data_IF_700051381309
#
_entry.id   IF_700051381309
#
_cell.length_a   1.000
_cell.length_b   1.000
_cell.length_c   1.000
_cell.angle_alpha   90.00
_cell.angle_beta   90.00
_cell.angle_gamma   90.00
#
_symmetry.space_group_name_H-M   'P 1'
#
loop_
_entity.id
_entity.type
_entity.pdbx_description
1 polymer ?
#
# COMPACT_ATOMS: atom_id res chain seq x y z
N UNK A 1 4.55 7.82 -26.08
CA UNK A 1 5.07 6.75 -25.33
C UNK A 1 4.26 6.12 -24.67
N UNK A 2 4.25 4.60 -24.79
CA UNK A 2 3.11 3.59 -24.81
C UNK A 2 2.83 3.67 -22.74
N UNK A 3 2.52 4.21 -21.65
CA UNK A 3 2.12 4.41 -20.37
C UNK A 3 1.88 2.90 -19.82
N UNK A 4 1.04 2.37 -20.55
CA UNK A 4 0.34 1.14 -20.09
C UNK A 4 1.50 -0.12 -20.53
N UNK A 5 2.27 0.04 -21.43
CA UNK A 5 3.44 -1.36 -21.58
C UNK A 5 4.17 -0.96 -20.71
N UNK A 6 4.59 0.22 -20.17
CA UNK A 6 5.71 0.33 -18.79
C UNK A 6 5.65 -0.10 -18.00
N UNK A 7 3.87 0.20 -17.38
CA UNK A 7 3.27 -0.17 -16.46
C UNK A 7 3.36 -1.81 -16.45
N UNK A 8 3.06 -2.53 -17.28
CA UNK A 8 2.97 -4.11 -17.39
C UNK A 8 4.33 -4.63 -17.42
N UNK A 9 5.42 -3.99 -18.37
CA UNK A 9 6.74 -4.53 -18.21
C UNK A 9 7.16 -4.25 -16.54
N UNK A 10 7.19 -2.96 -15.61
CA UNK A 10 6.90 -2.88 -14.54
C UNK A 10 6.84 -3.61 -13.74
N UNK A 11 5.37 -3.76 -13.84
CA UNK A 11 4.79 -4.95 -12.84
C UNK A 11 5.16 -6.32 -12.64
N UNK A 12 5.33 -7.03 -13.99
CA UNK A 12 6.15 -7.85 -14.34
C UNK A 12 7.17 -8.33 -13.75
N UNK A 13 8.13 -7.00 -14.02
CA UNK A 13 9.79 -7.24 -13.12
C UNK A 13 9.64 -7.15 -11.72
N UNK A 14 8.95 -6.44 -10.95
CA UNK A 14 8.43 -6.35 -9.43
C UNK A 14 7.97 -7.43 -9.02
N UNK A 15 7.27 -7.94 -9.32
CA UNK A 15 6.76 -9.41 -9.17
C UNK A 15 7.91 -10.43 -8.66
N UNK A 16 8.56 -10.69 -10.00
CA UNK A 16 10.13 -11.48 -10.05
C UNK A 16 10.87 -11.22 -9.22
N UNK A 17 11.14 -9.85 -9.04
CA UNK A 17 11.81 -9.54 -7.83
C UNK A 17 11.26 -9.99 -6.09
N UNK A 18 10.05 -9.35 -6.03
CA UNK A 18 9.34 -9.49 -4.60
C UNK A 18 9.68 -11.45 -4.83
N UNK A 19 8.85 -12.24 -5.49
CA UNK A 19 8.60 -13.63 -5.24
C UNK A 19 10.51 -14.01 -5.16
N UNK A 20 11.61 -13.36 -5.17
CA UNK A 20 12.98 -13.95 -4.66
C UNK A 20 13.08 -12.81 -3.74
N UNK A 21 12.80 -12.10 -2.84
CA UNK A 21 12.71 -11.52 -1.70
C UNK A 21 12.70 -12.77 -0.86
N UNK A 22 13.57 -12.15 0.38
CA UNK A 22 13.38 -13.11 1.46
C UNK A 22 12.44 -12.61 2.54
N UNK A 23 12.00 -13.31 3.26
CA UNK A 23 11.08 -13.12 3.98
C UNK A 23 11.11 -11.76 5.73
N UNK A 24 12.88 -11.44 5.50
CA UNK A 24 13.14 -10.00 6.51
C UNK A 24 13.27 -9.22 5.19
N UNK A 25 13.24 -9.25 3.91
CA UNK A 25 13.21 -8.45 2.79
C UNK A 25 11.79 -7.82 2.50
N UNK A 26 10.54 -8.87 2.82
CA UNK A 26 9.35 -8.73 2.56
C UNK A 26 8.85 -7.79 3.64
N UNK A 27 9.08 -8.52 4.42
CA UNK A 27 8.57 -7.70 6.09
C UNK A 27 9.16 -6.48 6.01
N UNK A 28 10.78 -6.11 5.86
CA UNK A 28 11.01 -4.06 5.80
C UNK A 28 10.68 -3.85 4.95
N UNK A 29 9.93 -4.36 3.32
CA UNK A 29 8.98 -3.23 2.77
C UNK A 29 7.95 -2.86 2.77
N UNK A 30 7.02 -3.88 3.71
CA UNK A 30 5.57 -3.79 4.29
C UNK A 30 5.86 -2.21 4.99
N UNK A 31 6.70 -2.66 5.67
CA UNK A 31 6.82 -1.66 6.66
C UNK A 31 7.77 -0.21 6.08
N UNK A 32 8.34 -0.32 5.09
CA UNK A 32 8.41 0.87 4.04
C UNK A 32 7.79 1.51 3.70
N UNK A 33 6.40 0.41 3.05
CA UNK A 33 5.34 1.11 1.95
C UNK A 33 4.12 1.56 2.90
N UNK A 34 4.44 1.25 4.75
CA UNK A 34 3.18 1.87 5.01
C UNK A 34 3.40 3.28 5.44
N UNK A 35 4.32 3.78 5.12
CA UNK A 35 4.73 5.46 5.04
C UNK A 35 3.69 5.76 3.82
N UNK A 36 3.88 5.53 3.07
CA UNK A 36 3.36 6.12 1.78
C UNK A 36 1.55 5.89 1.54
N UNK A 37 1.26 4.59 2.60
CA UNK A 37 -0.39 4.73 2.83
C UNK A 37 -0.96 5.82 3.78
N UNK A 38 0.27 6.01 4.51
CA UNK A 38 0.09 6.88 5.79
C UNK A 38 -0.48 8.30 5.81
N UNK A 39 0.09 8.53 4.23
CA UNK A 39 -0.19 9.84 3.56
C UNK A 39 -1.56 10.07 2.54
N UNK A 40 -2.47 9.09 2.89
CA UNK A 40 -3.68 9.26 2.19
C UNK A 40 -4.37 9.84 3.31
N UNK A 41 -5.31 10.20 2.25
CA UNK A 41 -6.43 11.18 2.88
C UNK A 41 -7.82 10.19 3.99
N UNK A 42 -7.44 10.43 5.34
CA UNK A 42 -8.63 9.38 5.87
C UNK A 42 -7.85 8.28 6.14
N UNK A 43 -6.49 7.56 5.92
CA UNK A 43 -6.54 6.03 6.00
C UNK A 43 -6.35 5.85 7.42
N UNK A 44 -6.06 6.31 8.57
CA UNK A 44 -5.71 5.79 9.77
C UNK A 44 -7.76 5.87 10.33
N UNK A 45 -7.93 6.82 9.94
CA UNK A 45 -9.87 7.11 10.27
C UNK A 45 -10.35 6.10 9.32
N UNK A 46 -10.46 5.65 8.20
CA UNK A 46 -11.14 4.64 7.64
C UNK A 46 -10.76 3.24 8.66
N UNK A 47 -9.83 3.10 8.68
CA UNK A 47 -9.19 1.49 9.39
C UNK A 47 -10.18 1.74 10.55
N UNK A 48 -9.84 2.81 11.57
CA UNK A 48 -10.65 2.39 12.75
C UNK A 48 -12.09 2.55 12.61
N UNK A 49 -12.83 3.11 11.69
CA UNK A 49 -13.83 2.95 11.37
C UNK A 49 -14.54 1.82 10.96
N UNK A 50 -13.67 0.90 9.90
CA UNK A 50 -14.70 0.06 9.43
C UNK A 50 -13.42 -1.54 10.35
N UNK A 51 -12.79 -1.45 11.16
CA UNK A 51 -12.13 -2.40 11.52
C UNK A 51 -11.60 -2.32 12.86
N UNK A 52 -12.88 -1.30 13.34
CA UNK A 52 -12.56 -1.04 15.00
C UNK A 52 -10.76 -1.13 15.19
N UNK A 53 -9.86 -1.09 14.78
CA UNK A 53 -8.67 -1.10 15.01
C UNK A 53 -7.76 -0.02 14.64
N UNK A 54 -7.43 0.83 15.94
CA UNK A 54 -6.88 2.18 16.10
C UNK A 54 -5.01 1.54 15.72
N UNK A 55 -4.48 2.00 14.88
CA UNK A 55 -3.08 1.86 14.64
C UNK A 55 -2.20 2.48 15.72
N UNK A 56 -1.31 1.79 16.26
CA UNK A 56 -0.02 2.20 16.89
C UNK A 56 1.08 1.74 15.59
N UNK A 57 1.44 2.42 14.80
CA UNK A 57 2.35 2.17 13.88
C UNK A 57 3.73 1.19 14.63
N UNK A 58 4.63 1.57 16.05
CA UNK A 58 5.54 0.55 16.33
C UNK A 58 5.02 -0.54 16.74
N UNK A 59 3.53 -0.94 17.46
CA UNK A 59 3.43 -1.75 17.82
C UNK A 59 3.12 -3.44 16.18
N UNK A 60 2.26 -2.16 15.64
CA UNK A 60 2.18 -2.98 13.52
C UNK A 60 3.80 -3.23 13.47
N UNK A 61 4.70 -2.60 13.46
CA UNK A 61 5.87 -3.07 12.79
C UNK A 61 6.56 -4.20 13.95
N UNK A 62 5.98 -4.24 15.07
CA UNK A 62 6.68 -5.08 15.46
C UNK A 62 6.12 -6.87 15.77
N UNK A 63 4.43 -6.32 15.60
CA UNK A 63 3.95 -7.71 14.82
C UNK A 63 4.39 -7.85 13.63
N UNK A 64 4.79 -6.96 12.48
CA UNK A 64 4.84 -7.96 11.31
C UNK A 64 6.91 -8.53 11.48
N UNK A 65 7.14 -8.06 12.26
CA UNK A 65 8.38 -8.38 12.71
C UNK A 65 8.33 -9.85 13.41
N UNK A 66 7.48 -9.65 14.10
CA UNK A 66 7.25 -11.42 14.91
C UNK A 66 6.43 -12.32 14.14
N UNK A 67 5.67 -11.76 13.45
CA UNK A 67 4.56 -12.29 12.00
C UNK A 67 3.37 -12.70 13.21
N UNK A 68 3.10 -11.46 14.28
CA UNK A 68 1.95 -11.73 15.28
C UNK A 68 0.55 -11.27 14.54
N UNK A 69 0.25 -11.08 13.18
CA UNK A 69 -0.67 -10.68 12.45
C UNK A 69 -2.22 -11.05 12.88
N UNK A 70 -2.60 -12.60 12.94
CA UNK A 70 -3.84 -13.08 13.12
C UNK A 70 -4.65 -12.51 13.98
N UNK A 71 -4.40 -11.26 14.86
CA UNK A 71 -5.45 -10.69 15.39
C UNK A 71 -6.27 -9.78 14.75
N UNK A 72 -5.25 -9.06 13.55
CA UNK A 72 -5.95 -7.89 12.97
C UNK A 72 -6.72 -8.40 11.30
N UNK A 73 -6.15 -9.98 10.81
CA UNK A 73 -6.83 -11.07 10.19
C UNK A 73 -8.01 -11.14 10.61
N UNK A 74 -8.29 -11.46 12.26
CA UNK A 74 -9.24 -11.99 12.29
C UNK A 74 -10.75 -10.84 12.65
N UNK A 75 -10.33 -9.54 12.95
CA UNK A 75 -11.02 -8.43 13.10
C UNK A 75 -11.81 -7.72 11.77
N UNK A 76 -10.73 -7.91 10.69
CA UNK A 76 -10.73 -7.50 9.30
C UNK A 76 -12.38 -8.35 8.75
N UNK A 77 -11.52 -9.81 9.31
CA UNK A 77 -13.16 -11.00 8.81
C UNK A 77 -14.35 -10.30 9.34
N UNK A 78 -13.92 -10.48 10.57
CA UNK A 78 -15.10 -9.90 11.29
C UNK A 78 -16.13 -8.73 10.77
N UNK A 79 -15.32 -8.02 10.55
CA UNK A 79 -15.86 -6.51 10.03
C UNK A 79 -16.58 -6.25 8.73
N UNK A 80 -15.78 -7.01 7.80
CA UNK A 80 -16.30 -6.96 6.31
C UNK A 80 -17.64 -8.19 6.57
N UNK A 81 -17.75 -9.43 7.62
CA UNK A 81 -18.78 -10.08 7.54
C UNK A 81 -19.94 -9.34 7.99
N UNK A 82 -19.93 -7.97 8.47
CA UNK A 82 -20.83 -7.41 9.05
C UNK A 82 -21.25 -6.43 8.26
N UNK A 83 -20.86 -6.40 6.64
CA UNK A 83 -21.26 -5.32 6.06
C UNK A 83 -22.53 -5.67 5.19
N UNK A 84 -23.37 -4.93 5.26
CA UNK A 84 -24.74 -5.79 4.87
C UNK A 84 -24.90 -4.58 3.02
N UNK A 85 -24.81 -4.79 2.01
CA UNK A 85 -24.69 -3.82 1.13
C UNK A 85 -26.19 -3.49 0.69
N UNK A 86 -27.31 -4.61 1.12
CA UNK A 86 -28.66 -4.12 1.11
C UNK A 86 -29.42 -3.12 2.43
N UNK A 87 -28.62 -2.79 3.15
CA UNK A 87 -28.72 -2.16 4.13
C UNK A 87 -29.69 -0.95 3.81
N UNK A 88 -30.50 0.01 4.73
CA UNK A 88 -31.33 1.08 4.03
C UNK A 88 -30.55 2.32 4.40
N UNK A 89 -29.42 1.61 5.31
CA UNK A 89 -28.16 3.05 5.34
C UNK A 89 -27.12 2.70 5.34
N UNK A 90 -26.81 1.34 4.30
CA UNK A 90 -25.65 1.16 3.59
C UNK A 90 -24.82 2.59 2.80
N UNK A 91 -24.14 2.83 3.14
CA UNK A 91 -22.83 4.22 2.28
C UNK A 91 -21.85 3.46 1.66
N UNK A 92 -22.00 3.52 0.42
CA UNK A 92 -20.50 3.39 -0.56
C UNK A 92 -19.63 3.78 0.07
N UNK A 93 -18.55 3.29 0.32
CA UNK A 93 -16.94 3.92 0.74
C UNK A 93 -16.48 4.50 -0.64
N UNK A 94 -15.74 5.44 -0.46
CA UNK A 94 -14.86 6.29 -1.64
C UNK A 94 -13.82 5.54 -2.09
N UNK A 95 -13.27 5.76 -2.96
CA UNK A 95 -12.49 5.23 -3.80
C UNK A 95 -10.77 4.99 -3.37
N UNK A 96 -10.63 5.77 -2.33
CA UNK A 96 -9.39 5.91 -1.61
C UNK A 96 -9.69 5.40 -0.06
N UNK A 97 -10.38 5.43 0.09
CA UNK A 97 -11.20 4.41 1.85
C UNK A 97 -11.23 3.23 1.46
N UNK A 98 -11.72 2.31 0.58
CA UNK A 98 -11.35 1.16 -0.44
C UNK A 98 -10.10 0.67 -0.28
N UNK A 99 -9.07 1.75 -0.97
CA UNK A 99 -7.57 1.58 -1.19
C UNK A 99 -7.40 1.30 0.20
N UNK A 100 -7.54 2.29 0.72
CA UNK A 100 -6.83 2.25 2.30
C UNK A 100 -6.85 0.93 3.02
N UNK A 101 -8.35 0.88 2.97
CA UNK A 101 -8.79 -0.72 3.63
C UNK A 101 -8.12 -1.97 3.41
N UNK A 102 -8.33 -2.11 1.87
CA UNK A 102 -7.29 -2.92 0.99
C UNK A 102 -5.65 -3.48 1.36
N UNK A 103 -5.20 -2.15 1.38
CA UNK A 103 -3.28 -1.78 1.92
C UNK A 103 -3.41 -2.36 2.99
N UNK A 104 -4.07 -1.85 3.96
CA UNK A 104 -3.65 -2.50 5.43
C UNK A 104 -4.13 -4.04 5.14
N UNK A 105 -4.93 -4.10 5.20
CA UNK A 105 -5.22 -5.86 4.90
C UNK A 105 -4.09 -6.82 4.20
N UNK A 106 -3.46 -6.02 3.29
CA UNK A 106 -2.10 -6.80 2.43
C UNK A 106 -1.00 -6.65 3.26
N UNK A 107 -1.15 -5.43 4.98
CA UNK A 107 0.08 -5.79 4.70
C UNK A 107 -0.17 -6.15 6.20
N UNK A 108 -1.50 -6.45 6.80
CA UNK A 108 -1.62 -7.43 8.45
C UNK A 108 -1.65 -8.95 7.50
N UNK A 109 -1.63 -9.23 6.05
CA UNK A 109 -1.44 -10.20 5.78
C UNK A 109 -0.36 -11.44 6.12
N UNK A 110 0.15 -12.53 5.86
CA UNK A 110 1.49 -13.50 5.96
C UNK A 110 1.92 -12.82 5.02
N UNK A 111 3.40 -12.30 5.56
CA UNK A 111 4.71 -12.04 4.98
C UNK A 111 5.35 -12.97 3.62
N UNK A 112 5.15 -14.75 4.48
CA UNK A 112 5.35 -15.55 3.28
C UNK A 112 4.85 -15.51 1.94
N UNK A 113 4.24 -14.87 1.84
CA UNK A 113 3.58 -14.68 0.55
C UNK A 113 3.73 -13.64 0.09
N UNK A 114 4.36 -13.78 -0.65
CA UNK A 114 4.97 -12.58 -1.87
C UNK A 114 4.33 -11.86 -2.59
N UNK A 115 2.41 -12.10 -3.24
CA UNK A 115 1.75 -11.75 -3.72
C UNK A 115 1.17 -10.63 -3.16
N UNK A 116 0.94 -10.71 -1.38
CA UNK A 116 0.45 -9.78 -0.93
C UNK A 116 1.32 -8.07 -1.45
N UNK A 117 2.60 -8.54 -1.05
CA UNK A 117 3.67 -7.10 -0.75
C UNK A 117 3.21 -6.52 -2.65
N UNK A 118 3.52 -7.20 -3.69
CA UNK A 118 3.13 -7.28 -4.99
C UNK A 118 2.10 -6.29 -5.12
N UNK A 119 0.58 -7.06 -4.48
CA UNK A 119 -0.36 -6.12 -4.98
C UNK A 119 -0.19 -4.82 -4.09
N UNK A 120 0.21 -4.62 -2.97
CA UNK A 120 0.77 -3.35 -2.31
C UNK A 120 1.43 -2.34 -3.38
N UNK A 121 2.71 -2.77 -3.49
CA UNK A 121 3.20 -1.85 -4.36
C UNK A 121 2.45 -1.62 -6.08
N UNK A 122 1.61 -2.11 -6.65
CA UNK A 122 0.89 -2.11 -7.53
C UNK A 122 -0.08 -1.18 -7.08
N UNK A 123 -0.70 -1.36 -5.91
CA UNK A 123 -2.06 -0.28 -5.55
C UNK A 123 -1.03 1.11 -5.62
N UNK A 124 -0.25 1.32 -5.14
CA UNK A 124 0.37 2.31 -5.03
C UNK A 124 0.68 3.15 -6.50
N UNK A 125 0.68 2.40 -7.19
CA UNK A 125 0.79 2.53 -8.56
C UNK A 125 -0.57 3.32 -9.64
N UNK A 126 -1.68 2.60 -9.27
CA UNK A 126 -3.12 2.29 -9.17
C UNK A 126 -3.69 3.75 -8.48
N UNK A 127 -3.18 4.15 -7.01
CA UNK A 127 -3.58 5.60 -6.28
C UNK A 127 -3.03 6.49 -7.87
N UNK A 128 -1.66 6.81 -7.59
CA UNK A 128 -1.26 8.08 -8.71
C UNK A 128 -1.96 7.87 -9.40
N UNK A 129 -2.06 6.83 -10.21
CA UNK A 129 -3.03 6.97 -11.51
C UNK A 129 -3.95 7.73 -11.32
N UNK A 130 -5.07 7.37 -10.19
CA UNK A 130 -5.97 7.53 -9.66
C UNK A 130 -6.30 9.41 -9.55
N UNK A 131 -4.95 9.75 -8.72
CA UNK A 131 -4.58 11.09 -8.72
C UNK A 131 -4.40 12.10 -10.00
N UNK A 132 -3.59 10.62 -10.97
CA UNK A 132 -3.66 11.87 -12.29
C UNK A 132 -4.87 12.34 -13.11
N UNK A 133 -5.73 11.19 -13.16
CA UNK A 133 -7.14 11.22 -13.65
C UNK A 133 -8.23 11.84 -12.97
N UNK A 134 -8.05 12.23 -11.65
CA UNK A 134 -9.43 12.76 -10.94
C UNK A 134 -8.53 14.04 -10.43
N UNK A 135 -7.54 14.28 -10.27
CA UNK A 135 -7.06 15.93 -9.37
C UNK A 135 -7.07 16.90 -10.65
N UNK A 136 -6.94 18.38 -9.80
CA UNK A 136 -7.04 19.39 -10.84
C UNK A 136 -5.17 19.58 -11.61
N UNK A 137 -4.69 18.63 -10.77
CA UNK A 137 -3.11 18.73 -11.82
C UNK A 137 -2.35 17.39 -12.39
N UNK A 138 -3.18 16.57 -13.16
CA UNK A 138 -2.63 15.91 -14.14
C UNK A 138 -0.81 15.44 -14.30
N UNK A 139 -0.66 17.00 -14.71
CA UNK A 139 1.16 16.96 -14.92
C UNK A 139 1.46 16.37 -13.65
N UNK A 140 1.39 17.16 -12.65
CA UNK A 140 2.06 16.93 -11.33
C UNK A 140 1.99 15.54 -10.77
N UNK A 141 0.88 14.80 -11.03
CA UNK A 141 0.65 13.48 -10.74
C UNK A 141 1.70 12.44 -11.07
N UNK A 142 1.01 12.78 -12.96
CA UNK A 142 2.13 12.21 -13.53
C UNK A 142 4.03 11.85 -13.81
N UNK A 143 4.25 13.31 -12.92
CA UNK A 143 5.63 13.33 -12.32
C UNK A 143 5.53 13.02 -11.07
N UNK A 144 4.87 12.82 -10.22
CA UNK A 144 5.11 11.67 -9.08
C UNK A 144 4.77 10.38 -9.55
N UNK A 145 4.01 10.12 -10.29
CA UNK A 145 3.90 8.39 -10.50
C UNK A 145 5.35 7.59 -11.23
N UNK A 146 6.00 8.58 -12.27
CA UNK A 146 6.99 8.08 -12.70
C UNK A 146 8.39 8.21 -11.80
N UNK A 147 8.38 9.06 -10.90
CA UNK A 147 9.37 9.21 -9.70
C UNK A 147 9.16 7.55 -8.47
N UNK A 148 8.12 7.56 -8.63
CA UNK A 148 7.58 6.29 -8.07
C UNK A 148 8.09 4.65 -8.90
N UNK A 149 7.87 4.59 -10.26
CA UNK A 149 8.29 3.52 -11.20
C UNK A 149 9.87 3.26 -10.83
N UNK A 150 10.47 4.99 -10.81
CA UNK A 150 12.07 4.63 -10.64
C UNK A 150 12.32 4.52 -9.30
N UNK A 151 11.85 4.59 -8.31
CA UNK A 151 12.17 4.19 -6.89
C UNK A 151 11.66 2.53 -6.83
N UNK A 152 11.00 2.32 -7.17
CA UNK A 152 10.07 0.32 -7.37
C UNK A 152 11.40 0.24 -7.79
N UNK A 153 11.84 0.74 -9.37
CA UNK A 153 12.99 -0.28 -9.98
C UNK A 153 14.14 -0.18 -9.67
N UNK A 154 15.04 0.72 -8.50
CA UNK A 154 15.70 1.31 -7.22
C UNK A 154 15.58 -0.82 -6.16
N UNK A 155 14.61 -1.17 -5.68
CA UNK A 155 14.09 -1.71 -4.78
C UNK A 155 14.11 -3.04 -5.79
N UNK A 156 13.93 -3.08 -6.72
CA UNK A 156 14.04 -4.32 -7.49
C UNK A 156 15.50 -4.55 -7.51
N UNK A 157 16.23 -4.21 -7.73
CA UNK A 157 17.69 -3.94 -8.04
C UNK A 157 18.63 -4.43 -6.99
N UNK A 158 17.84 -3.91 -5.92
CA UNK A 158 18.15 -3.77 -4.08
C UNK A 158 17.80 -5.42 -3.95
N UNK A 159 16.90 -5.99 -4.54
CA UNK A 159 16.39 -7.33 -3.86
C UNK A 159 18.08 -8.07 -4.05
N UNK A 160 17.89 -8.22 -5.04
CA UNK A 160 19.22 -9.26 -5.61
C UNK A 160 20.20 -8.74 -4.78
N UNK A 161 20.50 -7.87 -4.15
CA UNK A 161 21.46 -7.54 -2.82
C UNK A 161 21.27 -7.72 -1.69
N UNK A 162 20.41 -8.42 -1.20
CA UNK A 162 19.84 -8.88 -0.11
C UNK A 162 20.08 -8.23 0.73
N UNK A 163 19.96 -6.82 0.67
CA UNK A 163 20.33 -5.63 1.49
C UNK A 163 18.70 -5.42 1.86
N UNK A 164 18.45 -4.96 3.28
CA UNK A 164 17.29 -4.81 4.38
C UNK A 164 16.90 -3.16 3.98
N UNK A 165 15.47 -3.29 3.53
CA UNK A 165 15.01 -1.63 3.59
C UNK A 165 15.16 -1.11 4.49
N UNK A 166 15.26 0.18 4.58
CA UNK A 166 14.99 1.25 5.66
C UNK A 166 13.55 1.77 5.50
N UNK A 167 12.70 1.59 6.96
CA UNK A 167 11.29 1.78 6.40
C UNK A 167 11.44 3.27 6.25
N UNK A 168 11.97 4.35 6.47
CA UNK A 168 11.94 5.50 6.12
C UNK A 168 12.15 5.76 4.61
N UNK A 169 12.89 5.14 3.62
CA UNK A 169 12.60 5.24 2.07
C UNK A 169 11.62 5.78 1.28
N UNK A 170 10.29 5.40 1.88
CA UNK A 170 8.95 5.81 1.31
C UNK A 170 8.66 7.23 2.23
N UNK A 171 8.61 7.31 3.46
CA UNK A 171 8.92 8.57 4.10
C UNK A 171 9.49 9.59 3.43
N UNK A 172 10.78 9.50 3.11
CA UNK A 172 11.67 10.83 2.42
C UNK A 172 10.99 10.80 1.03
N UNK A 173 10.61 9.95 0.02
CA UNK A 173 9.64 9.83 -0.67
C UNK A 173 8.82 10.96 -1.30
N UNK A 174 7.84 10.60 0.13
CA UNK A 174 6.87 11.41 0.09
C UNK A 174 6.74 12.72 0.95
N UNK A 175 7.53 12.86 1.55
CA UNK A 175 7.85 14.10 2.96
C UNK A 175 6.83 15.13 2.24
N UNK A 176 6.97 15.63 0.87
CA UNK A 176 6.57 17.06 0.39
C UNK A 176 5.53 16.80 -0.74
N UNK A 177 4.81 15.31 -0.71
CA UNK A 177 3.84 15.38 -1.35
C UNK A 177 2.60 15.61 -0.95
N UNK A 178 1.69 15.89 -0.95
CA UNK A 178 0.49 16.15 -0.22
C UNK A 178 -0.68 15.75 -1.08
N UNK A 179 -1.50 14.41 -0.10
CA UNK A 179 -2.83 14.12 -1.23
C UNK A 179 -3.94 14.58 -0.27
N UNK A 180 -4.20 15.14 -1.58
CA UNK A 180 -5.60 15.79 -1.13
C UNK A 180 -6.89 15.30 -1.46
N UNK A 181 -8.06 15.47 -0.16
CA UNK A 181 -9.33 14.60 -0.66
C UNK A 181 -9.92 14.64 -2.01
N UNK A 182 -10.45 13.83 -2.48
CA UNK A 182 -10.89 13.77 -3.91
C UNK A 182 -12.35 13.57 -3.54
N UNK A 183 -13.39 14.12 -3.50
CA UNK A 183 -14.59 14.04 -3.59
C UNK A 183 -14.97 13.39 -4.74
#
# INVERSE_FOLDING_TARGET
MDIVKIIDQHSFALRQAIEQASLEQRKSLVKAVFAFYEKLPNFQSAIEQNYQIKIDKKQLFQDVDQENLIDYQKRIRQSNACVDEYADDYEELAAIEVISLDAFFLMVSNQNKSQHLVALFNAMIEVLDYYENFSENSIYWNGVLAKEILLQEQIIKQIATHIIFDESIYRVHYQTIEFPDLD
#
